data_IF_122677360116
#
_entry.id   IF_122677360116
#
_cell.length_a   1.000
_cell.length_b   1.000
_cell.length_c   1.000
_cell.angle_alpha   90.00
_cell.angle_beta   90.00
_cell.angle_gamma   90.00
#
_symmetry.space_group_name_H-M   'P 1'
#
loop_
_entity.id
_entity.type
_entity.pdbx_description
1 polymer ?
#
# COMPACT_ATOMS: atom_id res chain seq x y z
N UNK A 1 -14.88 -12.81 -17.90
CA UNK A 1 -14.12 -11.92 -16.58
C UNK A 1 -13.78 -13.18 -15.61
N UNK A 2 -14.22 -14.39 -15.25
CA UNK A 2 -13.88 -15.51 -14.88
C UNK A 2 -12.31 -15.98 -14.87
N UNK A 3 -12.63 -15.88 -16.50
CA UNK A 3 -10.91 -16.61 -17.20
C UNK A 3 -9.51 -15.66 -17.43
N UNK A 4 -10.07 -14.38 -16.84
CA UNK A 4 -8.98 -13.27 -16.98
C UNK A 4 -8.24 -13.13 -15.97
N UNK A 5 -9.04 -13.45 -14.69
CA UNK A 5 -8.80 -13.75 -13.13
C UNK A 5 -8.01 -15.17 -13.15
N UNK A 6 -8.41 -16.29 -13.46
CA UNK A 6 -7.14 -17.43 -13.69
C UNK A 6 -5.94 -16.99 -14.65
N UNK A 7 -5.94 -15.92 -15.81
CA UNK A 7 -4.97 -15.98 -16.31
C UNK A 7 -4.31 -14.58 -15.82
N UNK A 8 -4.36 -14.03 -15.39
CA UNK A 8 -3.48 -13.00 -13.89
C UNK A 8 -2.68 -13.86 -12.95
N UNK A 9 -3.31 -14.93 -12.47
CA UNK A 9 -3.00 -15.88 -11.22
C UNK A 9 -1.86 -16.40 -12.07
N UNK A 10 -2.16 -17.14 -12.97
CA UNK A 10 -0.80 -17.50 -13.82
C UNK A 10 0.22 -16.59 -14.12
N UNK A 11 0.40 -15.48 -14.47
CA UNK A 11 1.13 -14.65 -14.51
C UNK A 11 2.34 -14.52 -13.29
N UNK A 12 3.59 -14.95 -13.85
CA UNK A 12 4.69 -14.80 -12.91
C UNK A 12 4.39 -13.22 -11.92
N UNK A 13 4.40 -12.24 -13.04
CA UNK A 13 4.77 -10.72 -12.52
C UNK A 13 3.34 -10.48 -11.77
N UNK A 14 2.35 -10.48 -12.04
CA UNK A 14 1.56 -10.08 -11.34
C UNK A 14 1.11 -10.65 -10.42
N UNK A 15 1.11 -12.43 -10.55
CA UNK A 15 1.14 -13.22 -8.66
C UNK A 15 1.96 -12.85 -7.95
N UNK A 16 3.44 -12.25 -8.14
CA UNK A 16 4.61 -12.26 -7.45
C UNK A 16 4.16 -10.67 -6.94
N UNK A 17 3.91 -9.66 -7.96
CA UNK A 17 3.61 -7.84 -7.29
C UNK A 17 2.36 -8.47 -6.41
N UNK A 18 1.03 -8.98 -7.03
CA UNK A 18 -0.11 -9.05 -5.69
C UNK A 18 0.31 -9.68 -4.64
N UNK A 19 1.28 -10.67 -4.38
CA UNK A 19 1.32 -11.54 -3.19
C UNK A 19 2.48 -11.03 -2.46
N UNK A 20 3.49 -10.30 -3.30
CA UNK A 20 4.48 -9.19 -2.61
C UNK A 20 3.74 -8.25 -1.74
N UNK A 21 2.84 -7.50 -2.51
CA UNK A 21 2.18 -6.65 -1.93
C UNK A 21 0.77 -6.70 -0.49
N UNK A 22 0.43 -8.01 -0.41
CA UNK A 22 -0.35 -8.36 0.78
C UNK A 22 0.59 -8.72 1.68
N UNK A 23 1.57 -9.12 1.35
CA UNK A 23 2.86 -9.54 2.64
C UNK A 23 2.84 -8.36 3.10
N UNK A 24 3.60 -7.55 2.56
CA UNK A 24 3.81 -5.77 3.18
C UNK A 24 2.63 -5.28 3.42
N UNK A 25 1.49 -5.44 3.26
CA UNK A 25 0.14 -5.05 3.58
C UNK A 25 0.54 -5.61 5.25
N UNK A 26 -0.05 -7.03 4.83
CA UNK A 26 0.04 -7.89 6.36
C UNK A 26 1.29 -7.21 7.20
N UNK A 27 2.35 -7.55 6.97
CA UNK A 27 3.29 -6.69 8.42
C UNK A 27 2.81 -4.98 8.58
N UNK A 28 2.86 -4.66 7.54
CA UNK A 28 2.28 -3.12 7.98
C UNK A 28 0.99 -3.02 8.95
N UNK A 29 -0.10 -3.74 9.13
CA UNK A 29 -1.12 -4.03 9.74
C UNK A 29 -0.45 -4.46 11.19
N UNK A 30 0.71 -5.59 10.99
CA UNK A 30 1.06 -6.16 11.91
C UNK A 30 1.73 -4.98 12.72
N UNK A 31 2.59 -4.11 12.65
CA UNK A 31 3.42 -3.26 12.95
C UNK A 31 2.77 -2.13 13.47
N UNK A 32 1.80 -1.42 12.69
CA UNK A 32 0.41 -0.98 13.05
C UNK A 32 -0.55 -1.19 14.46
N UNK A 33 -0.54 -2.60 14.13
CA UNK A 33 -1.35 -3.35 15.69
C UNK A 33 -0.39 -2.71 17.24
N UNK A 34 0.38 -3.40 16.82
CA UNK A 34 1.61 -3.31 18.23
C UNK A 34 2.59 -2.12 18.81
N UNK A 35 2.26 -0.71 17.39
CA UNK A 35 2.88 0.49 17.71
C UNK A 35 1.86 1.18 17.97
N UNK A 36 0.69 1.25 17.54
CA UNK A 36 -0.15 2.02 18.07
C UNK A 36 -0.30 2.54 19.08
N UNK A 37 -0.38 1.84 20.61
CA UNK A 37 -0.51 2.19 21.97
C UNK A 37 0.81 2.98 22.27
N UNK A 38 2.07 3.15 21.61
CA UNK A 38 3.17 3.52 21.60
C UNK A 38 3.22 4.67 21.15
N UNK A 39 2.39 5.14 20.19
CA UNK A 39 2.45 6.51 19.48
C UNK A 39 2.23 7.58 19.58
N UNK A 40 2.48 8.69 19.72
CA UNK A 40 2.09 10.26 20.50
C UNK A 40 0.81 10.34 19.44
N UNK A 41 0.15 11.79 19.96
CA UNK A 41 -1.20 11.87 19.97
C UNK A 41 -1.01 12.54 18.48
N UNK A 42 0.18 13.06 18.29
CA UNK A 42 0.59 13.94 16.89
C UNK A 42 1.45 13.61 16.05
N UNK A 43 1.62 12.90 15.09
CA UNK A 43 2.60 12.08 14.05
C UNK A 43 3.12 12.57 13.11
N UNK A 44 4.28 12.61 12.50
CA UNK A 44 4.46 13.64 11.48
C UNK A 44 4.38 13.12 10.16
N UNK A 45 2.81 12.83 9.72
CA UNK A 45 2.57 12.16 8.69
C UNK A 45 3.06 12.94 7.41
N UNK A 46 2.76 13.84 7.09
CA UNK A 46 2.80 14.90 5.84
C UNK A 46 4.71 15.29 5.67
N UNK A 47 5.38 14.20 5.46
CA UNK A 47 6.86 14.08 5.36
C UNK A 47 7.06 15.17 4.23
N UNK A 48 6.37 15.77 3.25
CA UNK A 48 6.75 16.66 2.38
C UNK A 48 6.68 18.47 2.62
N UNK A 49 5.88 18.35 3.98
CA UNK A 49 5.67 19.47 4.53
C UNK A 49 7.00 20.30 4.98
N UNK A 50 7.31 21.34 5.31
CA UNK A 50 8.50 21.79 6.29
C UNK A 50 8.63 21.36 7.80
N UNK A 51 9.51 21.51 8.00
CA UNK A 51 9.96 20.95 10.05
C UNK A 51 8.85 21.89 10.42
N UNK A 52 8.34 21.36 11.32
CA UNK A 52 7.10 22.72 12.00
C UNK A 52 5.98 21.57 12.66
N UNK A 53 5.29 22.30 12.70
CA UNK A 53 3.45 22.14 13.33
C UNK A 53 2.93 21.24 11.82
N UNK A 54 3.29 21.90 10.98
CA UNK A 54 2.39 21.74 9.61
C UNK A 54 2.40 20.18 8.82
N UNK A 55 3.25 19.20 9.11
CA UNK A 55 3.71 17.94 8.97
C UNK A 55 2.68 17.08 9.71
N UNK A 56 2.25 17.37 11.37
CA UNK A 56 1.54 16.87 12.52
C UNK A 56 0.47 16.82 11.82
N UNK A 57 0.00 15.43 12.13
CA UNK A 57 -1.40 14.88 12.00
C UNK A 57 -2.17 13.55 13.32
N UNK A 58 -2.91 14.09 13.84
CA UNK A 58 -3.62 13.26 14.70
C UNK A 58 -3.25 11.80 14.43
N UNK A 59 -2.47 10.68 15.43
CA UNK A 59 -2.45 9.49 15.35
C UNK A 59 -3.71 8.70 14.60
N UNK A 60 -4.84 8.79 14.44
CA UNK A 60 -6.02 8.22 14.07
C UNK A 60 -5.90 8.05 12.40
N UNK A 61 -4.87 8.86 11.98
CA UNK A 61 -4.76 8.85 10.56
C UNK A 61 -4.24 7.90 9.54
N UNK A 62 -3.24 7.29 10.77
CA UNK A 62 -2.96 5.79 10.52
C UNK A 62 -3.99 4.92 9.90
N UNK A 63 -5.26 4.32 10.26
CA UNK A 63 -6.16 3.49 10.06
C UNK A 63 -6.82 4.22 8.32
N UNK A 64 -6.88 5.49 8.59
CA UNK A 64 -7.06 5.90 6.84
C UNK A 64 -6.22 5.65 5.98
N UNK A 65 -4.97 5.61 6.42
CA UNK A 65 -3.63 5.53 5.76
C UNK A 65 -3.86 3.70 4.98
N UNK A 66 -4.21 2.82 5.98
CA UNK A 66 -4.62 1.23 5.60
C UNK A 66 -6.24 0.93 4.95
N UNK A 67 -6.71 2.29 5.10
CA UNK A 67 -7.79 1.98 4.07
C UNK A 67 -7.54 2.44 2.97
N UNK A 68 -6.77 3.53 2.18
CA UNK A 68 -6.35 4.21 1.20
C UNK A 68 -5.37 3.11 0.48
N UNK A 69 -4.64 2.35 1.36
CA UNK A 69 -3.68 0.95 0.74
C UNK A 69 -4.80 -0.14 0.35
N UNK A 70 -5.67 -0.52 1.00
CA UNK A 70 -6.63 -1.31 0.47
C UNK A 70 -7.57 -1.18 -1.18
N UNK A 71 -7.59 0.28 -1.05
CA UNK A 71 -8.92 0.55 -1.90
C UNK A 71 -7.80 0.36 -3.15
N UNK A 72 -6.66 1.05 -3.25
CA UNK A 72 -5.71 1.20 -4.61
C UNK A 72 -5.21 -0.39 -4.85
N UNK A 73 -4.66 -0.91 -4.05
CA UNK A 73 -5.04 -2.24 -4.41
C UNK A 73 -6.05 -3.20 -4.78
N UNK A 74 -7.00 -2.85 -4.32
CA UNK A 74 -7.91 -3.72 -4.89
C UNK A 74 -8.53 -2.87 -6.52
N UNK A 75 -8.36 -1.79 -6.04
CA UNK A 75 -8.59 -1.08 -7.87
C UNK A 75 -7.63 -1.38 -8.73
N UNK A 76 -6.51 -1.37 -8.49
CA UNK A 76 -5.44 -1.79 -9.38
C UNK A 76 -5.48 -3.15 -9.57
N UNK A 77 -6.03 -3.96 -8.83
CA UNK A 77 -6.07 -5.50 -9.09
C UNK A 77 -7.41 -5.90 -10.20
N UNK A 78 -8.50 -5.41 -9.88
CA UNK A 78 -9.91 -5.56 -10.76
C UNK A 78 -9.22 -4.95 -12.12
N UNK A 79 -8.81 -3.66 -12.28
CA UNK A 79 -8.28 -3.04 -13.45
C UNK A 79 -7.32 -3.99 -14.27
N UNK A 80 -6.44 -4.55 -13.58
CA UNK A 80 -5.06 -5.40 -14.15
C UNK A 80 -6.30 -6.57 -14.25
N UNK A 81 -7.09 -7.12 -13.91
CA UNK A 81 -7.66 -8.62 -14.10
C UNK A 81 -8.71 -8.06 -15.74
N UNK A 82 -9.42 -6.97 -15.68
CA UNK A 82 -10.54 -5.86 -16.53
C UNK A 82 -9.03 -6.47 -18.06
N UNK A 83 -8.14 -5.60 -18.02
CA UNK A 83 -7.14 -5.14 -18.85
C UNK A 83 -6.49 -6.02 -19.60
N UNK A 84 -6.48 -7.34 -19.14
CA UNK A 84 -4.89 -8.66 -19.05
C UNK A 84 -5.88 -9.33 -20.24
N UNK A 85 -6.62 -9.61 -20.99
CA UNK A 85 -7.09 -10.14 -22.37
C UNK A 85 -6.64 -9.42 -23.06
N UNK A 86 -6.81 -8.09 -23.18
CA UNK A 86 -6.24 -6.94 -24.12
C UNK A 86 -5.15 -6.50 -24.48
N UNK A 87 -4.45 -5.88 -23.01
CA UNK A 87 -3.44 -5.39 -22.63
C UNK A 87 -2.78 -6.14 -21.36
N UNK A 88 -2.07 -7.34 -22.08
CA UNK A 88 -0.96 -7.80 -20.96
C UNK A 88 -0.24 -7.12 -20.42
N UNK A 89 0.45 -6.25 -21.06
CA UNK A 89 1.34 -5.35 -20.70
C UNK A 89 1.16 -4.00 -19.52
N UNK A 90 0.05 -3.96 -20.01
CA UNK A 90 -0.72 -2.44 -19.17
C UNK A 90 -0.90 -3.20 -17.78
N UNK A 91 -1.74 -4.23 -18.11
CA UNK A 91 -2.09 -5.32 -16.43
C UNK A 91 -0.99 -5.45 -15.92
N UNK A 92 -0.22 -5.90 -16.51
CA UNK A 92 1.93 -6.19 -15.71
C UNK A 92 2.30 -5.23 -15.00
N UNK A 93 1.63 -3.56 -15.61
CA UNK A 93 2.10 -2.50 -14.93
C UNK A 93 1.38 -1.77 -14.21
N UNK A 94 0.46 -2.13 -14.10
CA UNK A 94 -0.86 -1.90 -12.93
C UNK A 94 -0.66 -2.42 -11.30
N UNK A 95 -0.22 -4.01 -11.67
CA UNK A 95 0.30 -4.57 -10.76
C UNK A 95 1.69 -4.41 -10.46
N UNK A 96 2.79 -3.93 -11.22
CA UNK A 96 3.88 -3.37 -10.08
C UNK A 96 3.82 -2.22 -9.69
N UNK A 97 2.63 -1.08 -10.04
CA UNK A 97 2.89 0.14 -9.80
C UNK A 97 1.92 0.14 -8.29
N UNK A 98 1.47 -1.01 -8.34
CA UNK A 98 0.41 -1.13 -6.82
C UNK A 98 1.39 -1.70 -6.13
N UNK A 99 2.30 -2.98 -5.99
CA UNK A 99 3.53 -2.35 -5.30
C UNK A 99 3.92 -1.72 -4.90
N UNK A 100 4.41 -0.92 -5.83
CA UNK A 100 5.19 0.41 -5.55
C UNK A 100 4.48 1.27 -4.44
N UNK A 101 3.48 1.45 -4.83
CA UNK A 101 2.16 2.19 -3.86
C UNK A 101 2.85 1.57 -2.40
N UNK A 102 2.33 0.22 -2.35
CA UNK A 102 2.74 -0.21 -1.25
C UNK A 102 3.79 -0.45 -0.48
N UNK A 103 4.96 -0.68 -0.99
CA UNK A 103 6.33 -0.05 -0.55
C UNK A 103 7.35 1.23 -0.27
N UNK A 104 6.10 2.06 -1.03
CA UNK A 104 6.52 3.52 -1.00
C UNK A 104 5.46 3.74 0.49
N UNK A 105 4.61 3.53 0.61
CA UNK A 105 3.83 3.81 1.97
C UNK A 105 4.59 3.27 3.29
N UNK A 106 4.79 1.77 2.86
CA UNK A 106 5.19 0.91 4.28
C UNK A 106 6.32 1.76 4.38
N UNK A 107 7.43 2.12 3.68
CA UNK A 107 8.77 3.04 3.94
C UNK A 107 8.47 4.12 4.94
N UNK A 108 6.96 4.99 4.03
CA UNK A 108 6.66 6.07 5.11
C UNK A 108 6.05 5.67 5.98
N UNK A 109 5.40 4.74 6.58
CA UNK A 109 5.53 4.62 7.99
C UNK A 109 6.32 4.14 8.47
N UNK A 110 7.77 3.72 7.87
CA UNK A 110 8.82 3.16 8.88
C UNK A 110 9.30 4.49 8.67
N UNK A 111 9.61 5.54 8.48
CA UNK A 111 9.94 6.54 8.34
C UNK A 111 8.90 7.59 9.67
N UNK A 112 7.70 7.51 10.19
CA UNK A 112 6.80 8.53 10.80
C UNK A 112 7.50 7.41 12.06
N UNK A 113 8.07 5.67 12.21
CA UNK A 113 8.12 5.47 13.40
C UNK A 113 9.75 6.22 14.11
N UNK A 114 10.50 6.13 12.82
CA UNK A 114 11.78 6.38 13.37
C UNK A 114 11.74 7.81 13.56
N UNK A 115 10.85 8.49 13.31
CA UNK A 115 10.86 10.05 13.80
C UNK A 115 10.32 10.20 14.96
N UNK A 116 9.65 9.33 15.51
CA UNK A 116 9.15 9.06 17.35
C UNK A 116 9.70 8.57 17.90
N UNK A 117 10.26 7.37 17.56
CA UNK A 117 11.15 6.86 18.29
C UNK A 117 12.90 6.89 18.09
#
# INVERSE_FOLDING_TARGET
MRDNFKNIFSDKVIKFSILSSIIIFLINIVLIVFLFPKLPPFIPFFNSMPWGEDRLAPVNIVFYFVAVFILVVIINTILSAVLYSKYTFLSRILSITSFLFVCMGFLSFLQIIFSVF
#
